data_IF_571539171466
#
_entry.id   IF_571539171466
#
_cell.length_a   1.000
_cell.length_b   1.000
_cell.length_c   1.000
_cell.angle_alpha   90.00
_cell.angle_beta   90.00
_cell.angle_gamma   90.00
#
_symmetry.space_group_name_H-M   'P 1'
#
loop_
_entity.id
_entity.type
_entity.pdbx_description
1 polymer ?
#
# COMPACT_ATOMS: atom_id res chain seq x y z
N UNK A 1 0.71 -14.65 6.36
CA UNK A 1 -0.82 -14.12 7.03
C UNK A 1 0.91 -12.81 7.94
N UNK A 2 0.23 -11.49 7.44
CA UNK A 2 0.82 -10.43 8.31
C UNK A 2 1.04 -10.94 9.96
N UNK A 3 1.81 -10.27 10.96
CA UNK A 3 1.45 -9.96 11.99
C UNK A 3 0.22 -8.86 12.67
N UNK A 4 -0.46 -8.63 13.04
CA UNK A 4 -1.71 -7.72 13.64
C UNK A 4 -1.20 -6.68 14.12
N UNK A 5 -0.11 -6.33 14.59
CA UNK A 5 0.43 -4.89 14.98
C UNK A 5 0.91 -4.10 13.79
N UNK A 6 1.25 -4.80 12.69
CA UNK A 6 1.56 -4.12 11.56
C UNK A 6 0.19 -4.09 10.90
N UNK A 7 -0.71 -3.70 10.88
CA UNK A 7 -1.87 -4.16 10.01
C UNK A 7 -2.90 -2.57 10.69
N UNK A 8 -2.15 -2.22 12.24
CA UNK A 8 -2.93 -1.53 13.27
C UNK A 8 -1.97 -0.39 12.55
N UNK A 9 -0.65 -0.41 12.13
CA UNK A 9 0.05 0.21 12.12
C UNK A 9 -0.22 1.70 10.85
N UNK A 10 -1.00 0.50 9.95
CA UNK A 10 -1.27 1.66 8.49
C UNK A 10 -2.87 1.86 8.21
N UNK A 11 -3.35 2.91 7.81
CA UNK A 11 -4.98 3.49 7.97
C UNK A 11 -5.45 3.91 6.43
N UNK A 12 -6.16 3.43 5.89
CA UNK A 12 -6.92 3.65 4.44
C UNK A 12 -7.27 4.84 4.65
N UNK A 13 -6.83 5.74 3.89
CA UNK A 13 -7.20 7.12 3.83
C UNK A 13 -8.69 7.31 3.93
N UNK A 14 -9.30 8.11 4.61
CA UNK A 14 -10.70 8.65 4.53
C UNK A 14 -10.97 9.62 4.11
N UNK A 15 -11.61 9.26 2.58
CA UNK A 15 -12.01 10.73 2.11
C UNK A 15 -13.33 11.73 2.30
N UNK A 16 -13.63 12.67 2.83
CA UNK A 16 -14.48 13.32 3.48
C UNK A 16 -15.86 13.23 2.14
N UNK A 17 -15.10 13.64 0.94
CA UNK A 17 -16.17 13.75 -0.06
C UNK A 17 -16.82 12.30 -0.96
N UNK A 18 -17.94 12.12 -1.33
CA UNK A 18 -18.14 10.73 -1.72
C UNK A 18 -18.04 10.89 -3.50
N UNK A 19 -16.66 10.40 -3.96
CA UNK A 19 -16.11 10.68 -5.23
C UNK A 19 -16.90 9.73 -6.11
N UNK A 20 -17.40 10.23 -7.36
CA UNK A 20 -18.08 9.20 -8.44
C UNK A 20 -17.39 8.41 -9.29
N UNK A 21 -16.03 8.49 -9.01
CA UNK A 21 -14.78 7.96 -9.75
C UNK A 21 -14.68 6.40 -8.84
N UNK A 22 -14.32 5.36 -9.66
CA UNK A 22 -13.90 4.60 -8.79
C UNK A 22 -12.78 5.01 -7.52
N UNK A 23 -13.36 4.60 -6.72
CA UNK A 23 -12.77 4.85 -5.52
C UNK A 23 -11.35 4.35 -5.15
N UNK A 24 -10.20 4.97 -5.20
CA UNK A 24 -9.01 5.09 -5.14
C UNK A 24 -8.27 4.56 -3.59
N UNK A 25 -8.21 3.16 -3.46
CA UNK A 25 -7.48 3.12 -2.05
C UNK A 25 -6.10 3.52 -2.15
N UNK A 26 -6.03 4.35 -1.37
CA UNK A 26 -4.92 5.07 -1.14
C UNK A 26 -4.94 4.92 1.08
N UNK A 27 -3.88 4.75 1.16
CA UNK A 27 -2.98 5.17 3.04
C UNK A 27 -2.60 6.44 3.19
N UNK A 28 -3.66 6.23 4.61
CA UNK A 28 -2.99 7.60 5.10
C UNK A 28 -1.76 7.67 5.55
N UNK A 29 -0.52 8.89 4.98
CA UNK A 29 1.00 9.11 4.96
C UNK A 29 0.72 9.80 6.62
N UNK A 30 1.60 9.15 7.26
CA UNK A 30 1.05 9.72 8.83
C UNK A 30 2.61 11.03 8.69
N UNK A 31 2.30 12.02 9.49
CA UNK A 31 3.53 13.27 9.47
C UNK A 31 4.86 12.60 10.44
N UNK A 32 5.67 12.29 9.97
CA UNK A 32 7.13 12.00 10.87
C UNK A 32 7.58 13.05 11.24
N UNK A 33 8.36 12.76 12.38
CA UNK A 33 9.56 13.53 12.91
C UNK A 33 10.68 12.58 13.79
N UNK A 34 12.04 12.99 14.34
CA UNK A 34 12.53 13.84 13.07
C UNK A 34 12.59 13.12 11.56
N UNK A 35 12.32 14.00 10.49
CA UNK A 35 12.50 13.20 8.75
C UNK A 35 12.93 12.23 8.66
N UNK A 36 14.82 11.93 9.31
CA UNK A 36 15.66 11.25 8.78
C UNK A 36 14.76 9.22 9.08
N UNK A 37 14.68 9.79 10.73
CA UNK A 37 14.53 7.97 10.95
C UNK A 37 13.49 8.54 11.33
N UNK A 38 12.41 9.13 11.18
CA UNK A 38 10.76 8.94 11.35
C UNK A 38 10.31 8.31 9.83
N UNK A 39 10.78 8.45 9.05
CA UNK A 39 10.50 8.36 7.47
C UNK A 39 10.71 7.10 6.58
N UNK A 40 11.71 6.47 8.00
CA UNK A 40 12.05 5.02 7.70
C UNK A 40 10.72 3.95 8.64
N UNK A 41 9.80 4.59 8.97
CA UNK A 41 8.84 3.96 10.15
C UNK A 41 7.84 3.29 8.93
N UNK A 42 7.77 2.16 9.48
CA UNK A 42 6.99 1.30 8.62
C UNK A 42 5.43 1.70 8.22
N UNK A 43 4.76 2.65 9.20
CA UNK A 43 3.74 3.12 8.86
C UNK A 43 3.88 4.41 7.78
N UNK A 44 5.28 4.60 7.46
CA UNK A 44 5.11 6.14 6.54
C UNK A 44 6.17 5.17 5.47
N UNK A 45 6.94 4.18 5.23
CA UNK A 45 7.63 3.89 4.30
C UNK A 45 6.19 3.10 3.67
N UNK A 46 5.57 2.06 3.90
CA UNK A 46 4.71 1.33 3.55
C UNK A 46 3.85 2.13 2.50
N UNK A 47 3.09 3.32 3.40
CA UNK A 47 2.37 4.33 2.89
C UNK A 47 2.47 5.17 1.82
N UNK A 48 3.76 5.49 1.91
CA UNK A 48 4.41 6.23 0.98
C UNK A 48 4.71 5.28 -0.28
N UNK A 49 5.16 4.38 0.15
CA UNK A 49 5.81 3.48 -1.30
C UNK A 49 4.49 2.53 -1.95
N UNK A 50 3.14 2.93 -1.37
CA UNK A 50 1.96 2.02 -1.56
C UNK A 50 1.20 3.03 -2.81
N UNK A 51 0.94 4.13 -2.16
CA UNK A 51 0.91 5.53 -2.76
C UNK A 51 1.56 6.15 -3.73
N UNK A 52 3.21 5.46 -3.92
CA UNK A 52 3.46 5.86 -5.49
C UNK A 52 2.82 4.91 -6.40
N UNK A 53 2.13 3.39 -6.36
CA UNK A 53 2.30 3.12 -7.05
C UNK A 53 1.09 3.46 -8.22
N UNK A 54 1.10 3.19 -9.39
CA UNK A 54 -0.25 3.19 -10.20
C UNK A 54 -1.12 2.74 -9.97
N UNK A 55 -2.57 3.61 -10.28
CA UNK A 55 -4.01 3.41 -9.62
C UNK A 55 -4.39 1.17 -10.45
N UNK A 56 -3.75 1.21 -11.34
CA UNK A 56 -3.85 -0.32 -12.65
C UNK A 56 -2.98 -1.40 -11.15
N UNK A 57 -1.83 -0.72 -10.91
CA UNK A 57 -1.12 -2.06 -10.23
C UNK A 57 -1.80 -2.18 -8.89
N UNK A 58 -2.47 -1.00 -8.11
CA UNK A 58 -3.07 -1.26 -6.55
C UNK A 58 -4.42 -2.03 -6.86
N UNK A 59 -5.14 -1.98 -8.11
CA UNK A 59 -6.29 -2.49 -8.19
C UNK A 59 -6.16 -3.68 -8.61
N UNK A 60 -5.31 -4.19 -9.39
CA UNK A 60 -5.04 -5.62 -9.71
C UNK A 60 -4.26 -6.44 -8.83
N UNK A 61 -5.03 -6.31 -7.74
CA UNK A 61 -4.25 -7.11 -6.26
C UNK A 61 -4.37 -8.54 -6.53
N UNK A 62 -5.06 -8.84 -6.93
CA UNK A 62 -5.62 -10.54 -7.14
C UNK A 62 -4.71 -11.46 -8.62
N UNK A 63 -4.62 -9.98 -9.16
CA UNK A 63 -3.92 -10.82 -11.01
C UNK A 63 -2.23 -10.53 -10.49
N UNK A 64 -1.70 -9.85 -9.92
CA UNK A 64 -0.31 -9.77 -10.15
C UNK A 64 0.81 -10.60 -9.13
N UNK A 65 -0.11 -11.25 -8.01
CA UNK A 65 0.70 -11.83 -7.42
C UNK A 65 0.40 -13.62 -8.12
N UNK A 66 -0.18 -14.10 -8.53
CA UNK A 66 -0.74 -14.90 -9.18
C UNK A 66 0.34 -15.48 -10.47
N UNK A 67 0.09 -13.94 -11.62
CA UNK A 67 1.26 -14.04 -12.41
C UNK A 67 2.48 -13.73 -12.11
N UNK A 68 2.89 -12.97 -11.06
CA UNK A 68 4.07 -13.58 -10.65
C UNK A 68 5.17 -14.39 -10.02
N UNK A 69 4.07 -14.84 -9.16
CA UNK A 69 4.39 -16.06 -8.50
C UNK A 69 4.50 -17.18 -9.69
N UNK A 70 3.64 -17.29 -10.84
CA UNK A 70 4.05 -18.48 -11.76
C UNK A 70 5.39 -18.21 -12.68
N UNK A 71 5.33 -16.80 -13.03
CA UNK A 71 6.51 -16.40 -13.60
C UNK A 71 7.92 -16.48 -12.83
N UNK A 72 7.76 -16.32 -11.59
CA UNK A 72 9.12 -16.58 -10.87
C UNK A 72 9.63 -18.06 -10.48
N UNK A 73 8.52 -19.09 -10.57
CA UNK A 73 8.32 -20.52 -10.20
C UNK A 73 7.90 -21.33 -11.29
N UNK A 74 7.48 -20.68 -12.12
CA UNK A 74 7.62 -21.92 -14.06
C UNK A 74 8.71 -22.24 -14.58
N UNK A 75 9.78 -21.64 -14.58
CA UNK A 75 10.96 -22.11 -15.03
C UNK A 75 11.65 -23.49 -13.96
N UNK A 76 11.35 -24.61 -14.45
CA UNK A 76 11.61 -25.58 -14.46
C UNK A 76 11.18 -27.01 -14.67
#
# INVERSE_FOLDING_TARGET
MAPEYLCELVSIRKSSRKLTSPSQILLQVPVSRPKSYGDCAFSVAASTLWNRLPANIRNASSLLKTHLFKVAFTDK
#
